data_IF_682360374013
#
_entry.id   IF_682360374013
#
_cell.length_a   1.000
_cell.length_b   1.000
_cell.length_c   1.000
_cell.angle_alpha   90.00
_cell.angle_beta   90.00
_cell.angle_gamma   90.00
#
_symmetry.space_group_name_H-M   'P 1'
#
loop_
_entity.id
_entity.type
_entity.pdbx_description
1 polymer ?
#
# COMPACT_ATOMS: atom_id res chain seq x y z
N UNK A 1 7.07 7.04 -20.65
CA UNK A 1 8.15 5.41 -20.48
C UNK A 1 7.83 4.60 -19.29
N UNK A 2 7.52 3.69 -19.05
CA UNK A 2 7.59 2.74 -17.99
C UNK A 2 8.93 1.96 -18.19
N UNK A 3 9.29 1.34 -16.53
CA UNK A 3 10.92 0.94 -16.40
C UNK A 3 10.40 -0.29 -16.70
N UNK A 4 9.12 -1.13 -16.37
CA UNK A 4 8.94 -2.43 -16.64
C UNK A 4 8.51 -3.06 -17.66
N UNK A 5 7.49 -1.91 -18.32
CA UNK A 5 6.78 -2.28 -19.79
C UNK A 5 7.53 -1.99 -21.01
N UNK A 6 8.65 -2.84 -21.42
CA UNK A 6 9.74 -2.37 -22.29
C UNK A 6 9.86 -3.44 -23.30
N UNK A 7 8.66 -4.30 -23.39
CA UNK A 7 8.39 -5.25 -24.65
C UNK A 7 7.52 -4.35 -25.73
N UNK A 8 8.21 -4.31 -27.29
CA UNK A 8 7.03 -3.79 -28.24
C UNK A 8 5.88 -4.20 -27.72
N UNK A 9 5.11 -5.27 -28.20
CA UNK A 9 3.63 -5.09 -27.65
C UNK A 9 3.02 -4.29 -26.29
N UNK A 10 3.57 -4.45 -25.32
CA UNK A 10 3.35 -3.69 -23.64
C UNK A 10 2.98 -2.32 -23.79
N UNK A 11 4.42 -1.83 -24.33
CA UNK A 11 4.14 -0.46 -25.01
C UNK A 11 3.18 -0.10 -26.33
N UNK A 12 3.05 -0.89 -26.79
CA UNK A 12 1.80 -0.57 -28.21
C UNK A 12 0.38 -0.44 -27.29
N UNK A 13 0.09 -1.66 -26.42
CA UNK A 13 -0.88 -1.87 -25.84
C UNK A 13 -1.07 -1.31 -24.56
N UNK A 14 -0.10 -0.87 -24.06
CA UNK A 14 -0.08 -0.10 -22.91
C UNK A 14 -0.36 -0.74 -21.80
N UNK A 15 -0.25 -2.07 -21.65
CA UNK A 15 -0.48 -3.25 -20.30
C UNK A 15 1.28 -4.44 -20.28
N UNK A 16 1.28 -4.60 -18.95
CA UNK A 16 2.22 -5.49 -18.64
C UNK A 16 1.68 -6.74 -19.30
N UNK A 17 2.51 -7.54 -19.72
CA UNK A 17 1.76 -9.16 -20.66
C UNK A 17 3.09 -9.95 -19.85
N UNK A 18 4.34 -9.57 -19.58
CA UNK A 18 5.43 -10.73 -18.84
C UNK A 18 5.64 -10.15 -17.44
N UNK A 19 6.08 -10.53 -16.31
CA UNK A 19 6.41 -10.22 -15.02
C UNK A 19 8.27 -10.05 -15.49
N UNK A 20 8.32 -8.37 -15.01
CA UNK A 20 9.37 -8.23 -15.15
C UNK A 20 10.35 -7.57 -13.75
N UNK A 21 11.61 -7.40 -13.72
CA UNK A 21 12.26 -7.41 -12.21
C UNK A 21 12.79 -5.85 -12.29
N UNK A 22 12.47 -5.45 -10.78
CA UNK A 22 12.98 -3.97 -10.93
C UNK A 22 13.52 -3.65 -9.33
N UNK A 23 15.23 -3.89 -9.54
CA UNK A 23 15.61 -3.99 -8.18
C UNK A 23 15.79 -1.88 -7.85
N UNK A 24 15.63 -2.22 -6.62
CA UNK A 24 15.69 -0.77 -5.94
C UNK A 24 16.53 -0.94 -4.51
N UNK A 25 17.17 -0.04 -4.06
CA UNK A 25 18.04 -0.06 -2.96
C UNK A 25 17.54 1.25 -2.12
N UNK A 26 17.14 0.75 -1.14
CA UNK A 26 16.53 2.08 0.04
C UNK A 26 16.93 1.32 1.52
N UNK A 27 17.28 2.24 1.77
CA UNK A 27 17.13 1.94 3.84
C UNK A 27 18.72 0.74 3.76
N UNK A 28 19.46 0.64 2.97
CA UNK A 28 20.75 -0.13 3.43
C UNK A 28 20.60 -1.92 2.72
N UNK A 29 19.42 -1.83 2.01
CA UNK A 29 18.48 -2.98 1.18
C UNK A 29 18.56 -3.24 0.04
N UNK A 30 18.49 -4.04 -0.64
CA UNK A 30 18.36 -4.37 -1.84
C UNK A 30 16.91 -5.21 -1.73
N UNK A 31 15.84 -4.37 -2.82
CA UNK A 31 14.87 -4.87 -2.59
C UNK A 31 14.49 -5.00 -4.40
N UNK A 32 14.06 -6.78 -4.85
CA UNK A 32 13.62 -6.64 -5.94
C UNK A 32 12.12 -6.46 -6.20
N UNK A 33 11.44 -5.75 -7.19
CA UNK A 33 10.09 -5.63 -7.31
C UNK A 33 9.80 -6.66 -8.34
N UNK A 34 8.94 -7.09 -8.46
CA UNK A 34 8.75 -7.88 -9.39
C UNK A 34 6.94 -7.12 -10.02
N UNK A 35 7.20 -6.73 -11.14
CA UNK A 35 6.04 -6.00 -11.69
C UNK A 35 5.15 -7.19 -12.27
N UNK A 36 4.36 -7.28 -11.85
CA UNK A 36 2.94 -8.36 -12.65
C UNK A 36 2.25 -8.13 -13.51
N UNK A 37 1.73 -8.88 -14.25
CA UNK A 37 0.47 -8.88 -15.27
C UNK A 37 -0.86 -8.38 -14.59
N UNK A 38 -1.41 -7.41 -14.71
CA UNK A 38 -2.85 -7.27 -14.13
C UNK A 38 -4.03 -7.74 -15.05
N UNK A 39 -3.96 -7.99 -16.01
CA UNK A 39 -4.88 -9.07 -16.57
C UNK A 39 -4.92 -10.71 -16.34
N UNK A 40 -6.28 -10.68 -16.61
CA UNK A 40 -6.60 -12.37 -15.69
C UNK A 40 -5.96 -13.67 -16.89
N UNK A 41 -5.26 -13.17 -18.63
CA UNK A 41 -5.13 -13.91 -19.11
C UNK A 41 -3.32 -14.15 -18.80
N UNK A 42 -2.86 -13.68 -18.40
CA UNK A 42 -1.50 -13.96 -18.04
C UNK A 42 -1.22 -14.18 -16.23
N UNK A 43 -2.16 -14.76 -15.75
CA UNK A 43 -2.55 -15.42 -14.72
C UNK A 43 -1.19 -15.89 -14.15
N UNK A 44 -0.53 -16.66 -14.88
CA UNK A 44 0.66 -17.63 -14.55
C UNK A 44 1.63 -17.08 -14.60
N UNK A 45 2.26 -16.04 -14.85
CA UNK A 45 3.09 -15.34 -14.20
C UNK A 45 2.63 -14.47 -13.20
N UNK A 46 1.85 -14.01 -12.81
CA UNK A 46 1.16 -14.01 -11.16
C UNK A 46 1.81 -14.84 -10.17
N UNK A 47 1.29 -16.31 -10.71
CA UNK A 47 1.59 -17.20 -10.06
C UNK A 47 3.19 -17.89 -9.79
N UNK A 48 3.54 -17.66 -10.50
CA UNK A 48 5.15 -17.74 -10.50
C UNK A 48 5.79 -17.20 -10.31
N UNK A 49 5.61 -15.83 -9.95
CA UNK A 49 6.33 -14.30 -9.08
C UNK A 49 5.77 -14.97 -7.44
N UNK A 50 4.53 -15.09 -7.15
CA UNK A 50 4.41 -15.42 -6.12
C UNK A 50 5.48 -16.48 -4.98
N UNK A 51 5.72 -17.32 -5.81
CA UNK A 51 7.24 -18.34 -5.29
C UNK A 51 8.37 -17.83 -5.13
N UNK A 52 8.55 -16.36 -5.63
CA UNK A 52 9.93 -16.22 -5.38
C UNK A 52 9.88 -14.72 -4.48
N UNK A 53 8.62 -14.29 -4.12
CA UNK A 53 8.93 -13.48 -3.24
C UNK A 53 8.27 -13.41 -1.66
N UNK A 54 8.51 -12.48 -0.56
CA UNK A 54 8.24 -12.66 0.68
C UNK A 54 7.15 -11.75 0.88
N UNK A 55 6.94 -10.75 0.29
CA UNK A 55 5.76 -10.21 0.62
C UNK A 55 4.98 -9.50 -0.87
N UNK A 56 3.43 -9.69 -0.78
CA UNK A 56 2.90 -8.84 -1.96
C UNK A 56 2.32 -7.15 -1.96
N UNK A 57 2.50 -6.41 -2.84
CA UNK A 57 1.81 -5.23 -3.10
C UNK A 57 0.60 -4.98 -3.72
N UNK A 58 -0.51 -4.83 -3.90
CA UNK A 58 -1.79 -5.01 -4.32
C UNK A 58 -2.28 -3.52 -4.82
N UNK A 59 -2.18 -3.25 -5.78
CA UNK A 59 -2.78 -1.50 -5.72
C UNK A 59 -3.79 -1.28 -6.77
N UNK A 60 -4.57 -0.50 -6.09
CA UNK A 60 -6.14 0.22 -6.09
C UNK A 60 -5.61 1.41 -6.69
N UNK A 61 -6.73 1.80 -7.18
CA UNK A 61 -7.44 3.03 -7.57
C UNK A 61 -8.41 3.69 -7.04
N UNK A 62 -8.05 5.04 -6.02
CA UNK A 62 -8.74 5.31 -5.20
C UNK A 62 -9.97 5.88 -5.95
N UNK A 63 -10.12 5.82 -7.37
CA UNK A 63 -11.51 6.42 -7.79
C UNK A 63 -12.24 5.26 -8.10
N UNK A 64 -11.80 4.01 -8.73
CA UNK A 64 -12.05 2.59 -8.75
C UNK A 64 -12.71 1.61 -7.64
N UNK A 65 -12.02 1.85 -6.58
CA UNK A 65 -12.11 1.35 -5.43
C UNK A 65 -11.68 -0.28 -5.76
N UNK A 66 -11.87 -1.17 -4.98
CA UNK A 66 -11.75 -2.71 -5.04
C UNK A 66 -12.26 -3.18 -6.20
N UNK A 67 -11.09 -3.73 -7.12
CA UNK A 67 -11.44 -4.41 -8.14
C UNK A 67 -11.86 -5.93 -8.27
N UNK A 68 -12.44 -6.69 -9.21
CA UNK A 68 -12.01 -8.36 -9.18
C UNK A 68 -10.53 -8.55 -8.92
N UNK A 69 -9.81 -8.11 -10.10
CA UNK A 69 -7.95 -8.36 -10.33
C UNK A 69 -7.70 -8.38 -8.48
N UNK A 70 -7.62 -7.22 -8.05
CA UNK A 70 -7.74 -7.04 -6.36
C UNK A 70 -7.79 -8.27 -5.36
N UNK A 71 -9.33 -8.56 -5.37
CA UNK A 71 -9.91 -9.51 -4.44
C UNK A 71 -9.23 -10.80 -5.49
N UNK A 72 -8.48 -11.23 -6.43
CA UNK A 72 -8.34 -12.43 -6.51
C UNK A 72 -6.93 -12.75 -6.30
N UNK A 73 -6.26 -11.15 -6.24
CA UNK A 73 -4.44 -11.23 -6.05
C UNK A 73 -4.21 -11.69 -4.42
N UNK A 74 -5.36 -11.05 -4.06
CA UNK A 74 -5.72 -11.05 -2.30
C UNK A 74 -5.88 -12.62 -2.01
N UNK A 75 -6.69 -12.99 -2.67
CA UNK A 75 -6.82 -14.70 -2.19
C UNK A 75 -5.59 -15.55 -2.50
N UNK A 76 -4.68 -15.35 -3.94
CA UNK A 76 -3.45 -15.77 -3.95
C UNK A 76 -2.61 -15.89 -2.77
N UNK A 77 -2.22 -14.51 -2.64
CA UNK A 77 -1.37 -14.28 -1.42
C UNK A 77 -1.79 -14.80 -0.20
N UNK A 78 -2.91 -15.07 0.44
CA UNK A 78 -3.66 -15.50 1.70
C UNK A 78 -3.21 -16.68 1.46
N UNK A 79 -3.53 -17.67 0.00
CA UNK A 79 -3.61 -18.76 0.12
C UNK A 79 -1.69 -19.40 0.18
N UNK A 80 -1.02 -18.14 -0.38
CA UNK A 80 0.81 -18.34 -0.24
C UNK A 80 1.01 -18.10 1.32
N UNK A 81 0.62 -17.17 2.24
CA UNK A 81 0.58 -16.99 3.28
C UNK A 81 1.54 -16.22 3.11
N UNK A 82 1.14 -15.25 2.18
CA UNK A 82 2.13 -13.80 2.13
C UNK A 82 1.67 -12.82 2.76
N UNK A 83 2.82 -11.88 3.46
CA UNK A 83 2.33 -10.60 4.16
C UNK A 83 1.73 -9.49 3.00
N UNK A 84 0.51 -9.38 2.93
CA UNK A 84 -0.16 -8.45 1.99
C UNK A 84 -0.16 -6.51 2.04
N UNK A 85 0.18 -5.60 1.23
CA UNK A 85 -0.28 -4.54 1.29
C UNK A 85 -1.03 -3.91 0.25
N UNK A 86 -1.64 -3.28 0.97
CA UNK A 86 -2.90 -2.26 -0.20
C UNK A 86 -2.12 -0.97 -0.38
N UNK A 87 -1.68 -0.53 -1.84
CA UNK A 87 -1.40 1.02 -2.27
C UNK A 87 -2.67 1.72 -2.92
N UNK A 88 -2.72 2.29 -2.14
CA UNK A 88 -4.42 3.27 -3.21
C UNK A 88 -3.42 4.58 -3.83
N UNK A 89 -2.98 4.38 -5.15
CA UNK A 89 -2.93 5.31 -6.11
C UNK A 89 -3.81 5.84 -6.53
N UNK A 90 -3.34 7.32 -7.46
CA UNK A 90 -4.59 8.28 -8.19
C UNK A 90 -5.47 8.84 -7.24
N UNK A 91 -4.92 8.63 -5.91
CA UNK A 91 -5.70 10.09 -5.22
C UNK A 91 -5.57 11.31 -5.41
N UNK A 92 -4.90 11.58 -6.75
CA UNK A 92 -4.82 12.97 -6.99
C UNK A 92 -5.82 13.20 -8.42
N UNK A 93 -6.35 12.26 -8.95
CA UNK A 93 -7.64 12.25 -9.97
C UNK A 93 -9.09 12.79 -9.18
N UNK A 94 -9.31 13.47 -10.27
CA UNK A 94 -10.74 14.04 -10.28
C UNK A 94 -11.69 12.63 -9.45
N UNK A 95 -12.65 12.84 -8.51
CA UNK A 95 -13.23 11.41 -8.03
C UNK A 95 -12.10 10.49 -7.11
N UNK A 96 -11.33 10.44 -6.95
CA UNK A 96 -10.38 9.74 -6.07
C UNK A 96 -10.83 10.30 -4.87
N UNK A 97 -11.09 9.05 -4.11
CA UNK A 97 -11.49 8.48 -2.60
C UNK A 97 -10.97 7.60 -1.96
N UNK A 98 -9.82 8.38 -1.55
CA UNK A 98 -8.82 7.67 -0.08
C UNK A 98 -9.74 6.74 0.79
N UNK A 99 -10.16 7.40 1.60
CA UNK A 99 -11.15 6.99 2.79
C UNK A 99 -12.36 5.86 2.16
N UNK A 100 -12.82 6.29 1.35
CA UNK A 100 -13.95 5.14 0.94
C UNK A 100 -13.12 4.22 0.45
N UNK A 101 -12.14 4.21 -0.20
CA UNK A 101 -11.83 2.64 -0.38
C UNK A 101 -11.22 2.03 0.68
N UNK A 102 -10.05 2.73 1.74
CA UNK A 102 -10.19 2.26 2.93
C UNK A 102 -11.04 1.80 3.82
N UNK A 103 -11.96 1.97 3.87
CA UNK A 103 -13.42 1.72 4.35
C UNK A 103 -14.14 0.34 3.69
N UNK A 104 -14.31 0.34 2.20
CA UNK A 104 -14.36 -0.95 1.80
C UNK A 104 -13.69 -2.19 1.76
N UNK A 105 -11.89 -1.61 2.01
CA UNK A 105 -11.57 -2.84 2.39
C UNK A 105 -11.54 -3.12 3.94
N UNK A 106 -11.95 -2.64 5.11
CA UNK A 106 -12.33 -2.74 5.99
C UNK A 106 -13.55 -3.51 6.38
N UNK A 107 -14.97 -2.79 5.47
CA UNK A 107 -15.61 -3.95 5.29
C UNK A 107 -15.51 -5.16 4.72
N UNK A 108 -14.87 -5.20 3.70
CA UNK A 108 -14.49 -7.14 2.70
C UNK A 108 -13.63 -7.19 4.34
N UNK A 109 -11.87 -7.15 4.53
CA UNK A 109 -11.06 -7.79 5.47
C UNK A 109 -11.29 -7.43 6.51
N UNK A 110 -11.86 -7.06 7.47
CA UNK A 110 -12.13 -7.09 8.57
C UNK A 110 -11.06 -5.96 9.08
N UNK A 111 -10.98 -5.53 10.34
CA UNK A 111 -10.49 -4.65 11.12
C UNK A 111 -8.59 -4.85 11.36
N UNK A 112 -8.76 -6.08 10.59
CA UNK A 112 -6.69 -6.19 10.46
C UNK A 112 -6.41 -5.16 9.40
N UNK A 113 -7.31 -4.52 8.40
CA UNK A 113 -6.86 -3.91 7.67
C UNK A 113 -6.93 -1.83 8.20
N UNK A 114 -5.20 -1.63 8.37
CA UNK A 114 -5.45 -0.74 8.78
C UNK A 114 -4.23 0.47 8.30
N UNK A 115 -4.40 1.69 7.61
CA UNK A 115 -3.54 2.43 7.06
C UNK A 115 -2.35 2.82 7.83
N UNK A 116 -1.43 2.68 7.18
CA UNK A 116 0.23 3.18 7.81
C UNK A 116 0.69 4.76 7.13
N UNK A 117 0.13 5.10 6.11
CA UNK A 117 -0.01 6.15 5.31
C UNK A 117 -1.51 6.71 4.68
N UNK A 118 -1.38 7.85 4.87
CA UNK A 118 -2.66 8.43 4.28
C UNK A 118 -2.74 9.81 3.43
N UNK A 119 -3.25 10.44 2.23
CA UNK A 119 -3.16 11.83 1.67
C UNK A 119 -3.07 12.79 2.86
N UNK A 120 -2.66 14.01 2.45
CA UNK A 120 -3.12 14.88 3.32
C UNK A 120 -4.23 15.41 2.62
N UNK A 121 -4.63 16.33 3.71
CA UNK A 121 -6.54 17.08 3.37
C UNK A 121 -5.87 17.77 1.80
N UNK A 122 -4.94 18.25 2.07
CA UNK A 122 -4.66 19.39 0.82
C UNK A 122 -4.46 19.29 -0.59
N UNK A 123 -3.91 17.68 -0.39
CA UNK A 123 -3.59 16.79 -1.75
C UNK A 123 -2.37 17.15 -2.16
N UNK A 124 -1.72 17.60 -1.55
CA UNK A 124 -0.25 18.14 -1.61
C UNK A 124 0.85 17.13 -1.02
N UNK A 125 0.64 15.88 -0.52
CA UNK A 125 1.43 14.71 -0.15
C UNK A 125 0.84 13.59 0.80
N UNK A 126 1.80 13.20 1.56
CA UNK A 126 1.24 11.83 2.27
C UNK A 126 2.01 12.00 3.83
N UNK A 127 0.98 11.04 4.52
CA UNK A 127 1.21 11.31 6.20
C UNK A 127 1.11 10.03 6.93
N UNK A 128 2.65 10.34 7.39
CA UNK A 128 3.08 8.78 7.88
C UNK A 128 2.57 8.42 9.11
N UNK A 129 1.84 7.49 9.11
CA UNK A 129 0.70 7.28 10.64
C UNK A 129 1.77 6.58 11.44
N UNK A 130 2.89 5.77 11.19
CA UNK A 130 3.68 5.44 11.68
C UNK A 130 4.79 5.74 13.33
N UNK A 131 5.25 6.64 11.89
CA UNK A 131 6.40 8.10 12.63
C UNK A 131 5.65 9.53 13.02
N UNK A 132 4.34 9.62 12.59
CA UNK A 132 3.53 10.33 12.93
C UNK A 132 4.17 12.12 12.04
N UNK A 133 4.76 12.15 11.03
CA UNK A 133 5.03 12.91 10.58
C UNK A 133 4.72 12.95 8.93
N UNK A 134 4.27 13.96 8.05
CA UNK A 134 3.99 14.54 6.83
C UNK A 134 5.19 14.68 5.95
N UNK A 135 4.76 13.97 4.31
CA UNK A 135 5.90 14.22 3.66
C UNK A 135 4.93 15.15 2.42
N UNK A 136 5.66 16.23 2.12
CA UNK A 136 4.83 17.04 1.31
C UNK A 136 6.22 17.17 -0.05
N UNK A 137 4.84 16.81 -1.14
CA UNK A 137 5.93 16.80 -2.87
C UNK A 137 6.42 18.16 -2.96
N UNK A 138 7.93 17.83 -3.37
CA UNK A 138 8.62 19.17 -3.95
C UNK A 138 9.21 19.00 -5.20
N UNK A 139 8.29 18.79 -6.36
CA UNK A 139 9.26 18.53 -7.43
C UNK A 139 9.60 17.09 -7.35
N UNK A 140 11.04 16.62 -7.41
CA UNK A 140 11.25 15.02 -7.50
C UNK A 140 11.70 14.51 -6.36
N UNK A 141 11.18 15.34 -5.18
CA UNK A 141 11.90 15.32 -3.88
C UNK A 141 10.43 15.53 -3.23
N UNK A 142 10.65 14.48 -1.76
CA UNK A 142 9.44 14.79 -0.86
C UNK A 142 10.46 15.76 0.33
N UNK A 143 9.63 17.15 0.75
CA UNK A 143 10.00 17.56 2.38
C UNK A 143 9.54 17.12 3.50
N UNK A 144 10.33 16.57 4.31
CA UNK A 144 9.36 16.26 5.38
C UNK A 144 9.22 17.85 6.49
N UNK A 145 8.13 17.45 6.66
CA UNK A 145 7.39 18.65 7.80
C UNK A 145 6.68 17.72 8.75
N UNK A 146 6.00 18.84 9.69
CA UNK A 146 5.01 18.46 10.87
C UNK A 146 3.68 18.06 10.31
N UNK A 147 3.05 17.22 10.80
CA UNK A 147 1.58 16.61 10.49
C UNK A 147 0.54 18.77 10.61
N UNK A 148 0.09 18.61 9.51
CA UNK A 148 -0.89 19.90 9.37
C UNK A 148 -1.99 19.86 9.93
N UNK A 149 -2.09 20.88 10.80
CA UNK A 149 -2.91 21.08 11.96
C UNK A 149 -4.80 20.91 11.28
N UNK A 150 -5.19 20.57 10.29
CA UNK A 150 -6.00 20.12 9.77
C UNK A 150 -6.53 18.92 9.71
N UNK A 151 -5.23 18.17 9.85
CA UNK A 151 -4.95 16.69 9.42
C UNK A 151 -4.82 15.67 10.88
N UNK A 152 -4.59 16.71 12.13
CA UNK A 152 -4.17 16.39 13.18
C UNK A 152 -5.47 15.51 13.99
N UNK A 153 -6.31 15.61 13.96
CA UNK A 153 -7.63 15.21 14.40
C UNK A 153 -7.73 13.77 14.06
N UNK A 154 -7.95 13.66 12.87
CA UNK A 154 -7.84 12.61 12.05
C UNK A 154 -6.99 11.38 11.89
N UNK A 155 -5.82 11.66 11.69
CA UNK A 155 -4.18 11.52 12.57
C UNK A 155 -4.18 10.54 13.55
N UNK A 156 -4.67 11.47 14.63
CA UNK A 156 -4.78 10.97 16.05
C UNK A 156 -5.06 9.45 15.92
N UNK A 157 -6.95 9.52 15.74
CA UNK A 157 -7.88 8.47 15.54
C UNK A 157 -7.33 7.36 14.92
N UNK A 158 -6.41 7.56 13.53
CA UNK A 158 -6.16 6.46 12.53
C UNK A 158 -4.75 5.77 13.42
N UNK A 159 -4.00 6.53 14.10
CA UNK A 159 -2.78 6.01 14.61
C UNK A 159 -3.01 5.18 16.09
N UNK A 160 -3.96 5.59 16.56
CA UNK A 160 -4.63 4.79 17.63
C UNK A 160 -5.01 3.70 17.40
N UNK A 161 -5.90 3.44 16.25
CA UNK A 161 -6.45 1.93 15.37
C UNK A 161 -5.18 1.57 14.94
N UNK A 162 -4.38 2.13 14.46
CA UNK A 162 -2.97 1.56 13.89
C UNK A 162 -2.17 0.88 14.90
N UNK A 163 -2.33 1.49 16.23
CA UNK A 163 -1.71 0.97 17.08
C UNK A 163 -2.09 -0.41 18.09
N UNK A 164 -3.41 -0.27 18.20
CA UNK A 164 -4.75 -1.30 19.12
C UNK A 164 -4.25 -2.48 17.94
N UNK A 165 -4.07 -2.28 16.64
CA UNK A 165 -4.26 -3.54 15.52
C UNK A 165 -2.70 -4.18 15.71
N UNK A 166 -1.97 -3.16 15.33
CA UNK A 166 -0.53 -3.86 15.72
C UNK A 166 -0.47 -4.58 17.15
N UNK A 167 -0.75 -4.00 18.30
CA UNK A 167 -0.68 -4.52 19.63
C UNK A 167 -1.20 -6.20 19.36
N UNK A 168 -2.48 -6.28 19.03
CA UNK A 168 -2.60 -7.26 18.69
C UNK A 168 -2.10 -8.64 17.83
N UNK A 169 -1.01 -7.88 17.11
CA UNK A 169 -0.21 -8.99 16.53
C UNK A 169 0.39 -10.35 17.60
N UNK A 170 1.15 -9.84 18.30
CA UNK A 170 1.45 -10.67 19.55
C UNK A 170 0.89 -10.36 20.56
N UNK A 171 1.10 -11.51 21.46
CA UNK A 171 1.01 -11.16 23.30
C UNK A 171 1.99 -9.82 23.89
N UNK A 172 3.33 -10.15 23.54
CA UNK A 172 4.62 -9.63 24.14
C UNK A 172 4.15 -7.76 23.44
N UNK A 173 4.07 -7.80 22.57
CA UNK A 173 3.05 -6.33 22.21
C UNK A 173 1.91 -5.76 22.50
N UNK A 174 1.30 -6.58 23.12
CA UNK A 174 -0.26 -6.82 23.41
C UNK A 174 0.38 -5.99 25.15
N UNK A 175 1.04 -6.88 25.64
CA UNK A 175 1.70 -6.30 27.41
C UNK A 175 2.10 -4.90 27.01
N UNK A 176 3.35 -4.90 25.70
CA UNK A 176 3.74 -3.69 25.84
C UNK A 176 2.68 -2.63 25.75
N UNK A 177 2.15 -2.31 24.83
CA UNK A 177 0.91 -1.60 24.62
C UNK A 177 -0.12 -0.97 25.93
N UNK A 178 -0.54 -1.98 27.04
CA UNK A 178 -1.13 -1.56 27.79
C UNK A 178 0.14 -0.89 29.38
N UNK A 179 1.18 -1.45 29.07
CA UNK A 179 2.21 -0.53 29.90
C UNK A 179 2.51 0.63 29.37
N UNK A 180 2.56 0.85 28.55
CA UNK A 180 3.21 2.74 27.55
C UNK A 180 2.37 3.11 26.77
N UNK A 181 1.10 2.65 26.19
CA UNK A 181 -0.25 3.31 25.45
C UNK A 181 0.11 3.54 23.61
N UNK A 182 1.94 2.85 23.75
CA UNK A 182 2.58 3.24 22.77
C UNK A 182 3.58 1.75 22.09
N UNK A 183 3.53 1.79 20.97
CA UNK A 183 4.79 0.87 20.39
C UNK A 183 5.46 1.86 19.41
N UNK A 184 7.03 1.26 19.48
CA UNK A 184 8.01 2.02 18.68
C UNK A 184 8.45 0.93 18.02
#
# INVERSE_FOLDING_TARGET
NTVCDYDPEEIKRQITISTSVAPISFGGCKINVLDCPGYFDFVGDVLASLRAVEAGVIVLSAKDGISVGAERSWKYLKAANLPTVFCVSKCDEEHGDYFAVLDALKAKYGSIVCPVTIPMSDGTGVIDLVHNVAYKQNGAKADKIDVPAADAGHVEELREALMETAAGATEELMEKFFETMELE
#
